data_IF_220622863842
#
_entry.id   IF_220622863842
#
_cell.length_a   1.000
_cell.length_b   1.000
_cell.length_c   1.000
_cell.angle_alpha   90.00
_cell.angle_beta   90.00
_cell.angle_gamma   90.00
#
_symmetry.space_group_name_H-M   'P 1'
#
loop_
_entity.id
_entity.type
_entity.pdbx_description
1 polymer ?
#
# COMPACT_ATOMS: atom_id res chain seq x y z
N UNK A 1 9.82 -21.73 -11.46
CA UNK A 1 10.11 -20.75 -12.83
C UNK A 1 9.93 -19.60 -12.27
N UNK A 2 11.04 -19.21 -13.16
CA UNK A 2 11.91 -17.87 -13.03
C UNK A 2 11.80 -16.80 -14.07
N UNK A 3 10.99 -15.67 -13.62
CA UNK A 3 10.76 -14.92 -14.36
C UNK A 3 12.41 -14.17 -15.09
N UNK A 4 12.48 -14.45 -15.78
CA UNK A 4 14.09 -13.36 -16.13
C UNK A 4 13.39 -11.91 -16.40
N UNK A 5 13.27 -11.28 -16.40
CA UNK A 5 13.41 -9.73 -16.80
C UNK A 5 14.14 -9.43 -17.82
N UNK A 6 14.43 -9.70 -19.20
CA UNK A 6 14.52 -9.29 -20.48
C UNK A 6 14.04 -8.15 -20.97
N UNK A 7 13.34 -7.36 -21.09
CA UNK A 7 12.44 -6.68 -21.95
C UNK A 7 12.23 -5.37 -22.31
N UNK A 8 12.66 -4.79 -21.10
CA UNK A 8 12.29 -2.75 -21.27
C UNK A 8 13.64 -2.54 -20.84
N UNK A 9 13.95 -1.18 -21.84
CA UNK A 9 15.16 -0.27 -21.61
C UNK A 9 14.66 0.32 -20.26
N UNK A 10 15.27 -0.43 -18.93
CA UNK A 10 15.38 -0.18 -17.89
C UNK A 10 16.31 1.65 -17.94
N UNK A 11 16.04 2.92 -17.60
CA UNK A 11 16.90 3.98 -17.22
C UNK A 11 17.95 3.38 -16.27
N UNK A 12 19.04 3.70 -16.57
CA UNK A 12 20.21 3.94 -15.91
C UNK A 12 20.02 4.22 -14.47
N UNK A 13 19.61 5.11 -13.68
CA UNK A 13 19.39 5.23 -12.87
C UNK A 13 18.28 4.75 -12.00
N UNK A 14 16.92 3.65 -12.40
CA UNK A 14 16.65 2.59 -11.99
C UNK A 14 17.63 1.34 -11.72
N UNK A 15 17.91 1.47 -10.33
CA UNK A 15 18.17 -0.04 -10.17
C UNK A 15 17.24 -1.31 -9.59
N UNK A 16 17.03 -2.23 -10.41
CA UNK A 16 16.30 -3.05 -10.30
C UNK A 16 16.83 -4.17 -8.91
N UNK A 17 16.04 -4.62 -8.19
CA UNK A 17 16.26 -5.65 -7.13
C UNK A 17 15.68 -7.11 -6.55
N UNK A 18 15.59 -7.73 -6.74
CA UNK A 18 14.73 -9.09 -6.19
C UNK A 18 14.96 -9.44 -4.82
N UNK A 19 13.64 -9.05 -4.06
CA UNK A 19 12.81 -8.96 -2.70
C UNK A 19 11.88 -9.95 -2.98
N UNK A 20 12.31 -10.40 -2.08
CA UNK A 20 10.86 -10.95 -1.43
C UNK A 20 9.79 -10.18 -0.43
N UNK A 21 8.63 -9.81 -1.43
CA UNK A 21 7.83 -8.46 -0.54
C UNK A 21 7.06 -8.84 0.95
N UNK A 22 7.33 -10.37 1.36
CA UNK A 22 7.24 -10.34 3.00
C UNK A 22 8.48 -10.56 3.83
N UNK A 23 9.50 -10.72 3.30
CA UNK A 23 10.75 -10.33 3.98
C UNK A 23 11.63 -9.19 3.98
N UNK A 24 11.53 -8.82 3.16
CA UNK A 24 12.67 -7.37 2.17
C UNK A 24 11.76 -6.50 1.31
N UNK A 25 10.72 -5.41 2.47
CA UNK A 25 10.76 -4.06 2.13
C UNK A 25 11.74 -3.67 2.92
N UNK A 26 13.05 -3.63 2.28
CA UNK A 26 14.59 -3.57 3.06
C UNK A 26 14.71 -2.36 3.73
N UNK A 27 14.72 -2.57 5.25
CA UNK A 27 15.45 -1.82 5.69
C UNK A 27 16.61 -1.25 5.09
N UNK A 28 17.50 -1.81 4.69
CA UNK A 28 18.86 -1.31 3.43
C UNK A 28 18.94 0.26 3.19
N UNK A 29 17.59 0.74 3.01
CA UNK A 29 17.71 2.25 2.83
C UNK A 29 16.41 3.05 3.08
N UNK A 30 16.13 3.16 4.82
CA UNK A 30 15.23 3.61 5.26
C UNK A 30 15.10 5.12 4.99
N UNK A 31 14.55 6.07 5.45
CA UNK A 31 14.17 7.34 5.24
C UNK A 31 13.91 7.42 3.79
N UNK A 32 13.93 7.12 2.98
CA UNK A 32 13.33 7.11 1.30
C UNK A 32 12.06 8.05 1.66
N UNK A 33 12.08 8.96 0.22
CA UNK A 33 11.28 10.38 0.13
C UNK A 33 9.54 9.51 -0.32
N UNK A 34 10.05 8.95 -0.96
CA UNK A 34 8.60 7.80 -1.28
C UNK A 34 8.93 6.53 -1.56
N UNK A 35 7.88 5.77 -0.96
CA UNK A 35 7.39 4.13 -1.30
C UNK A 35 6.70 3.85 -1.97
N UNK A 36 6.11 3.33 -3.07
CA UNK A 36 5.88 3.66 -3.72
C UNK A 36 5.10 1.63 -4.18
N UNK A 37 3.76 1.56 -4.32
CA UNK A 37 3.02 0.16 -4.45
C UNK A 37 2.04 0.40 -5.23
N UNK A 38 2.10 -0.58 -6.14
CA UNK A 38 1.17 -0.55 -7.60
C UNK A 38 0.22 -2.23 -7.30
N UNK A 39 -0.68 -2.31 -7.33
CA UNK A 39 -1.47 -3.92 -7.29
C UNK A 39 -0.64 -4.69 -6.75
N UNK A 40 -0.67 -4.47 -5.11
CA UNK A 40 0.38 -5.08 -4.68
C UNK A 40 -0.48 -5.61 -3.96
N UNK A 41 -1.02 -4.71 -2.43
CA UNK A 41 -1.88 -5.24 -1.24
C UNK A 41 -3.52 -5.67 -2.04
N UNK A 42 -3.53 -5.32 -3.03
CA UNK A 42 -5.36 -6.30 -3.24
C UNK A 42 -4.77 -8.12 -3.40
N UNK A 43 -3.60 -8.49 -3.84
CA UNK A 43 -3.46 -9.75 -3.43
C UNK A 43 -3.11 -10.38 -2.51
N UNK A 44 -3.01 -10.04 -1.38
CA UNK A 44 -3.00 -10.77 0.14
C UNK A 44 -4.24 -10.05 0.90
N UNK A 45 -4.41 -11.15 1.93
CA UNK A 45 -5.46 -11.35 3.04
C UNK A 45 -4.98 -9.93 4.01
N UNK A 46 -5.86 -9.45 4.31
CA UNK A 46 -5.47 -8.19 5.59
C UNK A 46 -4.27 -8.08 6.35
N UNK A 47 -4.14 -9.63 7.08
CA UNK A 47 -2.85 -9.88 7.94
C UNK A 47 -1.90 -9.73 7.41
N UNK A 48 -1.52 -9.94 6.19
CA UNK A 48 -0.41 -10.11 5.40
C UNK A 48 -0.06 -8.52 4.90
N UNK A 49 -1.12 -8.29 4.40
CA UNK A 49 -0.93 -6.70 3.81
C UNK A 49 -0.39 -5.91 5.19
N UNK A 50 -1.00 -5.76 6.13
CA UNK A 50 -0.71 -4.98 7.24
C UNK A 50 0.99 -5.82 7.81
N UNK A 51 1.50 -6.95 7.37
CA UNK A 51 2.93 -7.54 7.74
C UNK A 51 3.46 -6.23 6.36
N UNK A 52 3.43 -6.69 5.35
CA UNK A 52 4.10 -5.22 4.05
C UNK A 52 3.82 -3.70 4.92
N UNK A 53 2.68 -3.26 5.28
CA UNK A 53 2.66 -2.13 6.01
C UNK A 53 3.31 -1.76 6.97
N UNK A 54 3.31 -2.35 7.46
CA UNK A 54 4.49 -2.07 9.55
C UNK A 54 6.22 -2.01 8.62
N UNK A 55 6.38 -3.25 8.04
CA UNK A 55 7.76 -2.66 7.07
C UNK A 55 7.82 -1.62 6.47
N UNK A 56 6.94 -1.15 5.64
CA UNK A 56 7.29 0.17 5.21
C UNK A 56 7.07 1.14 6.17
N UNK A 57 5.82 1.32 7.27
CA UNK A 57 6.39 2.47 8.29
C UNK A 57 7.35 2.12 9.51
N UNK A 58 8.26 1.00 9.50
CA UNK A 58 9.21 1.21 9.78
C UNK A 58 10.25 2.30 9.39
N UNK A 59 10.46 1.90 8.35
CA UNK A 59 11.59 2.11 7.34
C UNK A 59 11.23 3.48 6.97
N UNK A 60 10.21 4.55 6.97
CA UNK A 60 10.03 6.19 6.90
C UNK A 60 10.01 6.67 7.66
N UNK A 61 10.99 7.88 7.65
CA UNK A 61 11.13 8.92 8.65
C UNK A 61 9.93 10.20 8.34
N UNK A 62 9.42 10.43 9.51
CA UNK A 62 8.27 11.28 9.98
C UNK A 62 8.71 12.90 9.15
N UNK A 63 7.51 12.96 9.07
CA UNK A 63 7.15 14.69 8.44
C UNK A 63 8.35 14.43 7.00
N UNK A 64 8.66 13.72 6.68
CA UNK A 64 9.46 13.55 4.76
C UNK A 64 9.32 12.33 4.36
N UNK A 65 8.82 11.28 4.26
CA UNK A 65 8.58 10.08 4.48
C UNK A 65 7.14 9.71 3.64
N UNK A 66 6.78 9.97 2.33
CA UNK A 66 5.53 9.43 2.22
C UNK A 66 4.97 7.94 1.31
N UNK A 67 4.09 7.70 2.00
CA UNK A 67 3.88 5.94 1.46
C UNK A 67 2.51 6.26 -0.03
N UNK A 68 3.08 5.80 -1.07
CA UNK A 68 2.03 5.63 -2.46
C UNK A 68 1.72 4.65 -2.87
N UNK A 69 0.14 4.54 -2.71
CA UNK A 69 -0.28 3.16 -2.76
C UNK A 69 -1.12 3.65 -4.20
N UNK A 70 -0.74 2.54 -6.00
CA UNK A 70 -2.17 3.14 -6.73
C UNK A 70 -3.15 1.97 -6.59
N UNK A 71 -3.69 1.99 -6.36
CA UNK A 71 -4.73 0.55 -5.95
C UNK A 71 -6.50 1.00 -6.60
N UNK A 72 -7.14 -0.14 -6.74
CA UNK A 72 -8.76 0.26 -6.68
C UNK A 72 -9.25 0.61 -5.54
N UNK A 73 -10.20 1.49 -5.82
CA UNK A 73 -11.04 1.69 -4.59
C UNK A 73 -12.57 1.80 -5.06
N UNK A 74 -12.93 0.67 -4.53
CA UNK A 74 -14.49 0.44 -4.61
C UNK A 74 -15.65 1.56 -4.25
N UNK A 75 -16.20 1.73 -4.66
CA UNK A 75 -17.75 2.76 -4.21
C UNK A 75 -18.54 1.95 -3.65
N UNK A 76 -18.44 2.37 -2.10
CA UNK A 76 -19.30 1.95 -1.19
C UNK A 76 -20.85 1.23 -1.41
N UNK A 77 -21.30 1.83 -3.06
CA UNK A 77 -22.63 1.35 -4.13
C UNK A 77 -22.42 1.47 -4.79
N UNK A 78 -23.27 0.96 -5.92
CA UNK A 78 -22.66 1.10 -7.08
C UNK A 78 -21.85 1.16 -7.85
N UNK A 79 -20.98 -0.15 -7.74
CA UNK A 79 -19.53 -0.21 -8.58
C UNK A 79 -20.10 -0.84 -9.38
N UNK A 80 -18.73 -0.21 -10.60
CA UNK A 80 -19.79 -0.76 -12.25
C UNK A 80 -18.95 -2.31 -12.58
N UNK A 81 -19.46 -2.69 -13.67
CA UNK A 81 -18.85 -4.22 -14.10
C UNK A 81 -18.13 -4.53 -14.14
N UNK A 82 -17.15 -3.60 -14.46
CA UNK A 82 -15.12 -3.65 -14.20
C UNK A 82 -14.29 -4.06 -13.09
N UNK A 83 -14.83 -2.91 -12.15
CA UNK A 83 -14.83 -2.76 -11.02
C UNK A 83 -15.17 -4.26 -10.13
N UNK A 84 -16.49 -4.42 -10.23
CA UNK A 84 -17.05 -5.87 -9.75
C UNK A 84 -16.51 -7.19 -10.54
N UNK A 85 -15.88 -7.03 -11.87
CA UNK A 85 -14.78 -8.21 -12.41
C UNK A 85 -13.72 -8.50 -11.92
N UNK A 86 -13.40 -7.67 -11.20
CA UNK A 86 -11.55 -7.51 -11.00
C UNK A 86 -11.95 -7.96 -9.13
N UNK A 87 -12.82 -7.61 -8.60
CA UNK A 87 -13.13 -8.11 -7.27
C UNK A 87 -13.28 -9.61 -7.39
N UNK A 88 -14.11 -10.14 -7.96
CA UNK A 88 -14.30 -11.37 -8.80
C UNK A 88 -13.25 -12.03 -9.10
N UNK A 89 -12.02 -11.74 -9.72
CA UNK A 89 -11.19 -12.12 -10.25
C UNK A 89 -9.98 -12.48 -8.49
N UNK A 90 -9.59 -11.32 -8.11
CA UNK A 90 -9.28 -11.42 -6.57
C UNK A 90 -9.51 -12.35 -5.66
N UNK A 91 -11.09 -12.74 -5.66
CA UNK A 91 -11.61 -13.74 -4.91
C UNK A 91 -11.17 -15.17 -5.38
N UNK A 92 -11.60 -15.10 -6.87
CA UNK A 92 -10.86 -16.57 -7.25
C UNK A 92 -9.68 -17.16 -7.25
N UNK A 93 -8.64 -15.95 -7.71
CA UNK A 93 -7.33 -16.01 -7.72
C UNK A 93 -6.26 -16.56 -6.45
N UNK A 94 -6.72 -15.35 -5.61
CA UNK A 94 -5.81 -14.87 -4.71
C UNK A 94 -6.85 -14.97 -3.28
N UNK A 95 -8.11 -15.71 -3.09
CA UNK A 95 -8.51 -15.20 -2.15
C UNK A 95 -8.65 -14.22 -1.42
N UNK A 96 -8.61 -13.09 -2.11
CA UNK A 96 -8.35 -11.39 -1.60
C UNK A 96 -10.10 -11.14 -2.03
N UNK A 97 -9.68 -9.53 -1.50
CA UNK A 97 -11.03 -8.29 -2.18
C UNK A 97 -10.71 -7.00 -2.33
N UNK A 98 -10.74 -6.45 -3.22
CA UNK A 98 -10.88 -5.25 -3.45
C UNK A 98 -11.25 -4.76 -2.12
N UNK A 99 -10.77 -3.30 -1.80
CA UNK A 99 -11.20 -2.37 -0.72
C UNK A 99 -12.11 -1.39 -0.80
N UNK A 100 -13.28 -1.42 0.04
CA UNK A 100 -13.55 0.56 -0.50
C UNK A 100 -13.06 1.23 0.15
N UNK A 101 -13.16 2.73 0.01
CA UNK A 101 -12.41 3.62 0.50
C UNK A 101 -12.81 3.43 2.21
N UNK A 102 -13.46 3.23 3.20
CA UNK A 102 -13.50 3.54 4.25
C UNK A 102 -12.75 2.16 5.12
N UNK A 103 -12.54 1.11 3.88
CA UNK A 103 -11.82 0.05 4.38
C UNK A 103 -10.26 0.14 4.24
N UNK A 104 -9.90 0.82 3.28
CA UNK A 104 -8.65 1.61 3.04
C UNK A 104 -8.30 2.80 4.58
N UNK A 105 -9.19 3.47 4.79
CA UNK A 105 -8.81 4.40 6.07
C UNK A 105 -8.64 3.23 7.23
N UNK A 106 -9.46 2.52 7.61
CA UNK A 106 -9.44 1.74 8.12
C UNK A 106 -8.09 0.26 8.06
N UNK A 107 -7.78 -0.09 7.36
CA UNK A 107 -6.52 -0.79 6.66
C UNK A 107 -5.59 0.13 7.19
N UNK A 108 -5.60 1.30 7.11
CA UNK A 108 -3.73 1.88 7.15
C UNK A 108 -4.16 2.63 8.30
N UNK A 109 -4.96 2.72 9.09
CA UNK A 109 -4.93 3.09 10.19
C UNK A 109 -4.37 2.30 11.12
N UNK A 110 -4.80 1.07 10.77
CA UNK A 110 -4.39 -0.40 12.06
C UNK A 110 -2.87 -0.79 11.56
N UNK A 111 -2.21 -0.54 10.16
CA UNK A 111 -1.14 -0.13 9.64
C UNK A 111 -0.15 1.27 10.55
N UNK A 112 -0.68 1.93 11.53
CA UNK A 112 0.04 3.27 12.02
C UNK A 112 0.11 4.36 11.11
N UNK A 113 -0.26 4.46 9.89
CA UNK A 113 0.17 5.26 8.91
C UNK A 113 -1.78 5.95 8.91
N UNK A 114 -1.76 7.31 8.85
CA UNK A 114 -2.78 8.27 8.06
C UNK A 114 -2.58 8.55 6.71
N UNK A 115 -3.75 8.30 6.23
CA UNK A 115 -4.16 8.76 4.83
C UNK A 115 -4.45 10.02 4.65
N UNK A 116 -4.07 10.77 3.78
CA UNK A 116 -3.82 12.15 4.09
C UNK A 116 -4.77 12.84 2.65
N UNK A 117 -4.83 11.51 1.52
CA UNK A 117 -5.32 11.84 0.78
C UNK A 117 -5.77 10.84 -0.60
N UNK A 118 -6.89 10.94 -1.32
CA UNK A 118 -7.30 9.28 -2.23
C UNK A 118 -7.86 10.33 -3.61
N UNK A 119 -6.82 10.19 -4.34
CA UNK A 119 -7.16 10.76 -6.10
C UNK A 119 -7.88 9.93 -7.13
N UNK A 120 -9.18 10.34 -6.76
CA UNK A 120 -9.45 9.16 -8.15
C UNK A 120 -9.89 10.34 -9.55
N UNK A 121 -10.07 9.32 -10.48
CA UNK A 121 -10.64 9.76 -12.11
C UNK A 121 -11.09 9.05 -12.62
N UNK A 122 -12.29 10.01 -13.13
CA UNK A 122 -13.49 9.21 -13.87
C UNK A 122 -12.89 8.86 -15.07
N UNK A 123 -13.66 6.85 -15.14
CA UNK A 123 -13.46 6.45 -15.82
C UNK A 123 -11.68 5.56 -15.95
N UNK A 124 -11.41 5.94 -14.51
CA UNK A 124 -9.91 4.57 -14.22
C UNK A 124 -10.56 4.41 -12.75
N UNK A 125 -9.91 3.02 -13.45
CA UNK A 125 -10.65 1.82 -12.13
C UNK A 125 -9.35 2.17 -11.07
N UNK A 126 -7.80 2.59 -11.37
CA UNK A 126 -7.25 3.04 -9.88
C UNK A 126 -7.10 3.97 -9.64
N UNK A 127 -7.05 3.95 -8.10
CA UNK A 127 -6.87 5.40 -7.43
C UNK A 127 -5.75 5.71 -6.86
N UNK A 128 -5.19 6.85 -6.75
CA UNK A 128 -3.65 7.07 -5.80
C UNK A 128 -4.03 7.17 -4.47
N UNK A 129 -3.63 6.75 -3.46
CA UNK A 129 -4.23 7.20 -1.96
C UNK A 129 -2.63 7.06 -1.30
N UNK A 130 -2.32 8.32 -0.97
CA UNK A 130 -1.28 9.03 -0.20
C UNK A 130 -1.19 8.66 1.15
N UNK A 131 -0.14 8.58 2.03
CA UNK A 131 -0.58 7.81 2.83
C UNK A 131 1.20 8.86 4.17
N UNK A 132 0.86 9.32 4.99
CA UNK A 132 1.88 9.64 5.87
C UNK A 132 1.92 9.11 7.24
N UNK A 133 2.99 9.31 8.51
CA UNK A 133 3.09 8.69 9.23
C UNK A 133 1.91 9.27 10.60
N UNK A 134 1.20 8.87 11.19
CA UNK A 134 0.29 9.03 12.10
C UNK A 134 1.53 10.14 12.92
N UNK A 135 0.89 11.11 13.30
CA UNK A 135 1.31 12.07 14.01
C UNK A 135 1.64 11.34 15.49
N UNK A 136 2.60 11.30 16.39
CA UNK A 136 3.29 10.42 17.62
C UNK A 136 2.35 11.77 18.40
N UNK A 137 0.87 10.96 19.12
CA UNK A 137 0.37 11.62 19.84
C UNK A 137 0.62 11.93 20.86
N UNK A 138 1.08 13.50 21.47
CA UNK A 138 2.22 14.00 22.13
C UNK A 138 1.39 13.84 23.28
N UNK A 139 0.05 12.92 24.00
CA UNK A 139 -0.10 12.52 25.63
C UNK A 139 -0.23 10.77 25.68
N UNK A 140 0.44 9.97 24.22
CA UNK A 140 0.27 8.59 24.37
C UNK A 140 1.81 8.46 25.13
N UNK A 141 2.95 8.93 25.58
CA UNK A 141 4.35 9.03 25.63
C UNK A 141 3.92 8.80 27.72
N UNK A 142 2.67 9.53 27.73
CA UNK A 142 3.04 9.87 29.34
C UNK A 142 1.95 8.57 29.79
N UNK A 143 1.50 7.86 29.39
CA UNK A 143 0.84 6.67 29.86
C UNK A 143 1.37 4.97 30.46
N UNK A 144 2.84 5.04 29.81
CA UNK A 144 4.04 3.81 30.24
C UNK A 144 4.95 4.70 31.31
N UNK A 145 4.74 5.57 32.21
CA UNK A 145 5.17 5.84 33.38
C UNK A 145 4.11 5.41 35.12
N UNK A 146 4.19 4.22 35.03
CA UNK A 146 3.26 3.69 36.72
C UNK A 146 4.03 2.40 36.53
#
# INVERSE_FOLDING_TARGET
>A
MGWSYTGRHVPAEIQATIEDALEVLSLEEPGAREYFMHSVLCDWPDDVCLTIVARIFEAMKPRYSKFIVYEIVIPATGADCQATAVDWMMMVMFSSSERTEDDWLSFFERGGLKVRNIWSMENILESLIECELAAPDPYRSMSTCV
#
